data_IF_113326695408
#
_entry.id   IF_113326695408
#
_cell.length_a   1.000
_cell.length_b   1.000
_cell.length_c   1.000
_cell.angle_alpha   90.00
_cell.angle_beta   90.00
_cell.angle_gamma   90.00
#
_symmetry.space_group_name_H-M   'P 1'
#
loop_
_entity.id
_entity.type
_entity.pdbx_description
1 polymer ?
#
# COMPACT_ATOMS: atom_id res chain seq x y z
N UNK A 1 -2.62 -24.75 -38.19
CA UNK A 1 -2.52 -26.20 -39.02
C UNK A 1 -1.69 -26.10 -39.96
N UNK A 2 -0.96 -27.06 -39.53
CA UNK A 2 0.04 -27.23 -40.76
C UNK A 2 0.68 -26.70 -41.40
N UNK A 3 2.03 -27.01 -41.55
CA UNK A 3 2.99 -27.24 -42.75
C UNK A 3 4.27 -27.41 -41.96
N UNK A 4 5.21 -28.50 -42.15
CA UNK A 4 6.62 -28.67 -41.73
C UNK A 4 6.95 -29.40 -43.45
N UNK A 5 7.90 -28.23 -44.24
CA UNK A 5 8.29 -28.66 -45.24
C UNK A 5 9.29 -28.77 -45.22
N UNK A 6 9.93 -30.10 -45.30
CA UNK A 6 10.93 -30.84 -45.71
C UNK A 6 11.89 -30.56 -47.15
N UNK A 7 12.80 -29.69 -46.64
CA UNK A 7 13.69 -29.16 -47.98
C UNK A 7 15.06 -30.33 -48.21
N UNK A 8 15.08 -30.64 -49.19
CA UNK A 8 16.27 -31.85 -49.47
C UNK A 8 17.19 -30.74 -50.24
N UNK A 9 18.44 -30.90 -49.41
CA UNK A 9 19.44 -29.76 -50.05
C UNK A 9 20.03 -30.65 -51.20
N UNK A 10 20.24 -30.09 -52.16
CA UNK A 10 21.62 -30.22 -53.32
C UNK A 10 22.33 -28.69 -53.55
N UNK A 11 23.73 -29.36 -54.13
CA UNK A 11 24.79 -28.45 -54.08
C UNK A 11 24.67 -27.69 -54.92
N UNK A 12 25.62 -26.64 -54.83
CA UNK A 12 26.41 -25.79 -55.68
C UNK A 12 26.08 -24.53 -55.75
N UNK A 13 27.35 -23.73 -55.59
CA UNK A 13 27.46 -22.44 -56.10
C UNK A 13 27.04 -21.17 -55.47
N UNK A 14 27.85 -20.35 -54.28
CA UNK A 14 28.00 -18.93 -54.66
C UNK A 14 26.53 -18.02 -54.83
N UNK A 15 25.86 -17.74 -53.12
CA UNK A 15 25.35 -16.37 -53.12
C UNK A 15 25.70 -15.46 -52.04
N UNK A 16 26.56 -15.07 -51.93
CA UNK A 16 26.32 -13.74 -50.60
C UNK A 16 25.45 -12.91 -50.39
N UNK A 17 24.85 -13.62 -49.83
CA UNK A 17 23.32 -12.48 -48.80
C UNK A 17 23.42 -11.95 -47.94
N UNK A 18 23.69 -10.55 -48.07
CA UNK A 18 23.79 -9.42 -46.81
C UNK A 18 21.93 -9.73 -46.10
N UNK A 19 22.62 -10.42 -45.03
CA UNK A 19 21.29 -10.67 -44.40
C UNK A 19 21.74 -9.28 -43.74
N UNK A 20 20.66 -8.14 -43.77
CA UNK A 20 20.39 -7.27 -43.24
C UNK A 20 19.57 -7.72 -41.87
N UNK A 21 20.46 -8.05 -41.16
CA UNK A 21 19.09 -8.20 -39.59
C UNK A 21 18.85 -6.90 -39.45
N UNK A 22 17.60 -6.92 -39.87
CA UNK A 22 16.56 -5.71 -39.40
C UNK A 22 16.41 -6.39 -37.97
N UNK A 23 16.85 -5.83 -36.80
CA UNK A 23 16.90 -5.93 -35.90
C UNK A 23 15.43 -5.46 -35.27
N UNK A 24 14.57 -5.87 -35.22
CA UNK A 24 13.36 -5.86 -34.91
C UNK A 24 13.50 -4.88 -33.66
N UNK A 25 13.17 -3.72 -33.28
CA UNK A 25 13.49 -3.19 -31.94
C UNK A 25 12.38 -3.49 -31.23
N UNK A 26 11.96 -4.60 -30.98
CA UNK A 26 10.99 -5.53 -30.21
C UNK A 26 11.21 -4.44 -28.98
N UNK A 27 10.27 -3.39 -28.64
CA UNK A 27 10.45 -2.53 -27.33
C UNK A 27 9.75 -1.98 -27.39
N UNK A 28 8.60 -1.86 -27.70
CA UNK A 28 7.47 -1.29 -27.45
C UNK A 28 8.60 -0.41 -25.58
N UNK A 29 8.69 0.90 -25.74
CA UNK A 29 8.82 1.29 -24.59
C UNK A 29 7.34 1.07 -23.52
N UNK A 30 7.36 0.56 -22.48
CA UNK A 30 6.14 0.67 -21.49
C UNK A 30 6.09 1.61 -21.27
N UNK A 31 4.71 2.27 -21.86
CA UNK A 31 3.70 3.51 -21.58
C UNK A 31 3.87 3.65 -20.02
N UNK A 32 4.37 4.71 -19.70
CA UNK A 32 4.35 5.08 -17.87
C UNK A 32 5.95 4.89 -17.47
N UNK A 33 6.85 4.24 -18.25
CA UNK A 33 8.00 4.41 -17.56
C UNK A 33 9.24 5.70 -17.55
N UNK A 34 8.45 6.56 -18.03
CA UNK A 34 9.08 8.01 -18.06
C UNK A 34 9.67 8.83 -16.77
N UNK A 35 8.49 8.44 -15.84
CA UNK A 35 8.49 9.26 -14.50
C UNK A 35 8.36 8.18 -13.32
N UNK A 36 8.60 7.06 -13.27
CA UNK A 36 8.72 5.73 -12.86
C UNK A 36 9.70 6.13 -11.83
N UNK A 37 11.05 6.62 -12.08
CA UNK A 37 12.06 6.77 -10.56
C UNK A 37 11.02 7.97 -9.71
N UNK A 38 10.28 8.69 -9.76
CA UNK A 38 9.90 9.12 -8.63
C UNK A 38 9.66 8.35 -7.79
N UNK A 39 9.45 6.72 -7.84
CA UNK A 39 9.04 5.68 -6.63
C UNK A 39 10.29 5.82 -5.99
N UNK A 40 11.63 6.01 -6.45
CA UNK A 40 12.70 5.80 -5.44
C UNK A 40 12.68 6.85 -4.64
N UNK A 41 12.02 8.24 -4.72
CA UNK A 41 12.09 9.16 -3.58
C UNK A 41 10.71 8.57 -2.03
N UNK A 42 10.31 7.29 -2.63
CA UNK A 42 9.22 6.81 -1.17
C UNK A 42 10.57 6.46 -0.23
N UNK A 43 10.30 6.76 1.19
CA UNK A 43 11.07 6.80 2.12
C UNK A 43 10.25 5.34 3.31
N UNK A 44 11.42 4.59 2.93
CA UNK A 44 10.91 3.12 3.97
C UNK A 44 10.92 3.59 5.37
N UNK A 45 9.68 3.42 6.11
CA UNK A 45 8.99 3.82 7.47
C UNK A 45 8.80 2.18 7.98
N UNK A 46 9.98 1.45 8.25
CA UNK A 46 9.26 0.12 8.46
C UNK A 46 9.81 0.18 10.58
N UNK A 47 8.90 -0.18 10.90
CA UNK A 47 9.05 0.26 12.73
C UNK A 47 9.58 -1.13 12.96
N UNK A 48 10.61 -0.73 14.32
CA UNK A 48 11.52 -2.06 14.93
C UNK A 48 10.59 -3.28 15.11
N UNK A 49 11.69 -4.24 14.41
CA UNK A 49 10.89 -5.28 14.59
C UNK A 49 11.10 -6.02 16.07
N UNK A 50 9.80 -6.67 16.29
CA UNK A 50 9.41 -7.31 18.05
C UNK A 50 8.85 -6.46 18.78
N UNK A 51 8.83 -4.87 18.35
CA UNK A 51 8.31 -4.02 19.48
C UNK A 51 7.07 -3.92 19.24
N UNK A 52 6.23 -2.89 20.44
CA UNK A 52 4.62 -3.14 20.19
C UNK A 52 4.79 -1.96 19.47
N UNK A 53 3.56 -1.78 18.33
CA UNK A 53 3.16 -0.20 17.41
C UNK A 53 1.97 0.56 18.33
N UNK A 54 2.02 1.84 18.35
CA UNK A 54 0.89 2.11 19.27
C UNK A 54 0.72 3.48 18.26
N UNK A 55 -0.75 2.95 17.62
CA UNK A 55 -1.08 4.52 16.53
C UNK A 55 -1.94 4.99 17.35
N UNK A 56 -1.68 6.37 17.71
CA UNK A 56 -2.78 7.30 18.18
C UNK A 56 -3.74 8.13 17.76
N UNK A 57 -4.80 8.64 17.45
CA UNK A 57 -5.46 9.34 16.96
C UNK A 57 -5.92 10.36 18.10
N UNK A 58 -5.92 11.98 17.48
CA UNK A 58 -6.42 12.66 18.20
C UNK A 58 -6.73 13.65 17.83
N UNK A 59 -8.14 14.23 18.04
CA UNK A 59 -9.53 15.09 17.46
C UNK A 59 -9.01 16.20 16.91
N UNK A 60 -8.23 16.40 15.86
CA UNK A 60 -7.87 17.78 15.49
C UNK A 60 -8.92 18.88 15.44
N UNK A 61 -8.50 19.86 16.30
CA UNK A 61 -9.54 21.21 16.51
C UNK A 61 -10.92 20.49 17.26
N UNK A 62 -11.04 19.66 18.01
CA UNK A 62 -12.11 18.82 18.79
C UNK A 62 -12.95 20.29 19.26
N UNK A 63 -12.12 20.94 19.96
CA UNK A 63 -12.49 22.13 20.66
C UNK A 63 -14.02 22.88 19.81
N UNK A 64 -13.43 23.37 18.61
CA UNK A 64 -14.49 23.92 17.82
C UNK A 64 -15.37 22.78 17.11
N UNK A 65 -14.75 21.90 16.83
CA UNK A 65 -16.05 20.98 16.54
C UNK A 65 -17.26 20.26 17.67
N UNK A 66 -16.81 20.39 18.78
CA UNK A 66 -17.96 19.99 20.47
C UNK A 66 -19.09 21.59 20.12
N UNK A 67 -18.03 22.50 20.15
CA UNK A 67 -18.94 24.12 19.99
C UNK A 67 -19.99 23.94 19.02
N UNK A 68 -19.74 23.96 17.76
CA UNK A 68 -20.33 23.47 16.70
C UNK A 68 -21.59 22.68 17.16
N UNK A 69 -21.34 21.40 17.44
CA UNK A 69 -21.78 20.38 17.65
C UNK A 69 -23.27 20.69 18.88
N UNK A 70 -22.79 21.17 19.51
CA UNK A 70 -23.30 21.68 20.86
C UNK A 70 -23.26 20.60 21.69
N UNK A 71 -21.73 19.67 22.23
CA UNK A 71 -21.39 19.02 22.86
C UNK A 71 -21.99 19.05 24.49
N UNK A 72 -22.59 18.42 24.88
CA UNK A 72 -22.84 18.77 26.35
C UNK A 72 -21.46 18.61 27.55
N UNK A 73 -21.43 19.61 28.31
CA UNK A 73 -20.33 19.37 28.86
C UNK A 73 -20.39 18.51 30.32
N UNK A 74 -19.45 18.44 31.13
CA UNK A 74 -18.52 18.29 30.76
C UNK A 74 -17.83 17.44 30.27
N UNK A 75 -18.45 16.18 30.28
CA UNK A 75 -18.53 15.20 29.12
C UNK A 75 -19.90 14.62 28.20
N UNK A 76 -19.99 14.35 27.07
CA UNK A 76 -20.90 13.99 25.87
C UNK A 76 -20.99 12.56 25.54
N UNK A 77 -21.70 11.55 26.38
CA UNK A 77 -22.31 10.25 26.13
C UNK A 77 -22.39 9.94 24.54
N UNK A 78 -23.08 10.99 23.79
CA UNK A 78 -23.25 10.42 22.31
C UNK A 78 -21.65 10.36 21.78
N UNK A 79 -21.00 11.30 21.69
CA UNK A 79 -19.96 11.55 21.67
C UNK A 79 -18.85 10.46 21.62
N UNK A 80 -18.26 9.91 22.99
CA UNK A 80 -17.89 9.06 23.89
C UNK A 80 -18.30 7.53 23.38
N UNK A 81 -19.32 7.33 23.03
CA UNK A 81 -20.19 6.20 21.95
C UNK A 81 -20.08 6.06 20.55
N UNK A 82 -19.93 7.10 20.06
CA UNK A 82 -19.07 7.26 18.79
C UNK A 82 -18.16 7.09 18.33
N UNK A 83 -17.00 7.39 19.03
CA UNK A 83 -15.91 6.76 19.11
C UNK A 83 -15.49 5.60 20.06
N UNK A 84 -16.04 5.50 20.30
CA UNK A 84 -16.15 4.02 20.80
C UNK A 84 -16.28 2.77 19.54
N UNK A 85 -17.58 3.63 19.06
CA UNK A 85 -17.87 2.26 18.10
C UNK A 85 -16.96 2.43 16.90
N UNK A 86 -16.70 3.62 16.80
CA UNK A 86 -15.86 3.74 15.43
C UNK A 86 -14.27 2.57 15.48
N UNK A 87 -13.67 3.13 16.65
CA UNK A 87 -12.85 1.74 17.52
C UNK A 87 -12.87 0.88 17.21
N UNK A 88 -14.53 -0.02 17.99
CA UNK A 88 -14.84 -1.24 17.67
C UNK A 88 -14.75 -2.02 16.11
N UNK A 89 -14.93 -0.66 15.06
CA UNK A 89 -14.78 -1.23 13.88
C UNK A 89 -13.63 -1.18 13.24
N UNK A 90 -12.90 -0.18 13.83
CA UNK A 90 -11.28 -0.28 13.36
C UNK A 90 -10.99 -1.54 14.07
N UNK A 91 -11.15 -2.30 14.74
CA UNK A 91 -10.89 -3.53 15.50
C UNK A 91 -11.22 -4.54 14.87
N UNK A 92 -12.43 -4.61 14.60
CA UNK A 92 -13.22 -5.78 13.47
C UNK A 92 -12.24 -5.82 12.33
N UNK A 93 -12.31 -4.55 11.11
CA UNK A 93 -11.49 -4.86 10.26
C UNK A 93 -10.18 -4.75 10.17
N UNK A 94 -9.50 -4.14 11.00
CA UNK A 94 -7.72 -4.60 10.91
C UNK A 94 -7.24 -5.53 11.83
N UNK A 95 -6.63 -6.45 11.64
CA UNK A 95 -6.06 -7.17 11.99
C UNK A 95 -5.00 -6.90 12.90
N UNK A 96 -4.26 -7.66 13.76
CA UNK A 96 -2.57 -7.87 14.87
C UNK A 96 -3.97 -6.62 15.98
N UNK A 97 -4.76 -5.77 15.93
CA UNK A 97 -5.07 -5.23 17.25
C UNK A 97 -4.94 -5.48 18.48
N UNK A 98 -4.52 -5.53 19.51
CA UNK A 98 -4.52 -6.35 20.71
C UNK A 98 -5.75 -5.99 21.91
N UNK A 99 -5.73 -4.47 21.81
CA UNK A 99 -6.35 -3.51 22.73
C UNK A 99 -6.08 -2.50 22.28
N UNK A 100 -7.51 -1.72 22.39
CA UNK A 100 -7.33 0.10 22.09
C UNK A 100 -8.07 0.17 23.58
N UNK A 101 -7.29 1.74 23.50
CA UNK A 101 -7.83 2.89 25.35
C UNK A 101 -8.08 4.11 24.47
N UNK A 102 -9.14 4.39 24.78
CA UNK A 102 -9.77 6.23 24.45
C UNK A 102 -10.22 7.05 25.44
N UNK A 103 -10.09 8.23 25.38
CA UNK A 103 -10.28 8.72 26.62
C UNK A 103 -10.86 10.49 25.74
N UNK A 104 -11.92 10.86 25.99
CA UNK A 104 -11.94 12.21 25.54
C UNK A 104 -12.28 12.14 24.28
N UNK A 105 -11.62 12.89 23.11
CA UNK A 105 -11.24 12.72 21.30
C UNK A 105 -10.14 12.08 21.16
N UNK A 106 -9.04 11.44 21.99
CA UNK A 106 -8.12 10.76 21.33
C UNK A 106 -8.43 8.76 21.63
N UNK A 107 -7.74 8.46 20.70
CA UNK A 107 -8.04 6.88 20.89
C UNK A 107 -6.58 6.20 20.62
N UNK A 108 -6.36 5.21 21.27
CA UNK A 108 -5.10 4.45 20.87
C UNK A 108 -5.23 3.52 20.24
N UNK A 109 -4.56 2.42 19.45
CA UNK A 109 -4.77 1.19 19.25
C UNK A 109 -3.05 0.43 19.27
N UNK A 110 -3.03 -0.88 19.98
CA UNK A 110 -1.62 -1.25 20.27
C UNK A 110 -1.71 -2.89 19.34
N UNK A 111 -0.74 -2.39 18.42
CA UNK A 111 -0.46 -3.82 17.16
C UNK A 111 0.61 -4.56 18.18
N UNK A 112 0.29 -6.34 17.99
CA UNK A 112 0.85 -6.98 18.16
C UNK A 112 2.33 -7.28 17.86
N UNK A 113 3.16 -6.99 18.89
CA UNK A 113 4.78 -6.90 18.30
C UNK A 113 5.34 -7.39 17.68
N UNK A 114 4.74 -8.43 17.18
CA UNK A 114 5.35 -9.71 15.99
C UNK A 114 4.10 -9.74 14.76
N UNK A 115 3.61 -8.61 14.51
CA UNK A 115 2.87 -8.62 13.50
C UNK A 115 3.70 -7.72 12.76
N UNK A 116 3.27 -8.78 11.20
CA UNK A 116 3.54 -8.38 10.24
C UNK A 116 3.03 -7.69 9.28
N UNK A 117 1.99 -6.57 9.68
CA UNK A 117 0.86 -6.22 8.90
C UNK A 117 1.66 -4.79 7.95
N UNK A 118 1.47 -4.75 6.50
CA UNK A 118 1.61 -3.73 6.16
C UNK A 118 3.86 -3.95 5.79
N UNK A 119 4.53 -5.14 6.47
CA UNK A 119 5.82 -4.58 6.23
C UNK A 119 5.86 -4.01 7.46
N UNK A 120 4.87 -3.59 8.67
CA UNK A 120 5.14 -2.51 9.58
C UNK A 120 5.45 -1.23 8.99
N UNK A 121 5.35 -0.86 8.12
CA UNK A 121 5.47 0.51 7.55
C UNK A 121 4.34 0.84 8.61
N UNK A 122 5.04 2.53 8.59
CA UNK A 122 4.00 3.36 9.40
C UNK A 122 3.38 4.46 9.14
N UNK A 123 3.60 4.55 7.39
CA UNK A 123 2.75 5.34 6.25
C UNK A 123 2.51 4.94 5.19
#
# INVERSE_FOLDING_TARGET
MWAACKVKVHDYLATTSITLRQCLRLGATMAKSKFEYVRDFEADDTCLAHCWVVVRLDGRNFHRFAEKHSFAKPNDSRALHLMTKCAQTVMEELEDIVIAYGQSDEYSFVFKRKTNWFKRRAR
#
